data_IF_966054540664
#
_entry.id   IF_966054540664
#
_cell.length_a   1.000
_cell.length_b   1.000
_cell.length_c   1.000
_cell.angle_alpha   90.00
_cell.angle_beta   90.00
_cell.angle_gamma   90.00
#
_symmetry.space_group_name_H-M   'P 1'
#
loop_
_entity.id
_entity.type
_entity.pdbx_description
1 polymer ?
#
# COMPACT_ATOMS: atom_id res chain seq x y z
N UNK A 1 16.22 8.91 -28.31
CA UNK A 1 16.79 9.34 -26.73
C UNK A 1 15.91 7.75 -26.10
N UNK A 2 16.46 7.06 -25.98
CA UNK A 2 16.90 5.48 -25.88
C UNK A 2 16.26 5.43 -24.20
N UNK A 3 15.18 4.66 -23.95
CA UNK A 3 15.55 3.30 -22.97
C UNK A 3 15.13 3.70 -21.37
N UNK A 4 13.94 3.96 -20.65
CA UNK A 4 14.04 3.21 -19.43
C UNK A 4 13.02 2.17 -19.50
N UNK A 5 12.74 1.57 -20.21
CA UNK A 5 11.70 0.62 -20.00
C UNK A 5 12.08 -0.57 -18.59
N UNK A 6 11.69 -0.12 -17.44
CA UNK A 6 11.63 -0.33 -16.06
C UNK A 6 11.14 -1.98 -16.69
N UNK A 7 12.17 -2.93 -16.50
CA UNK A 7 11.29 -4.30 -16.25
C UNK A 7 10.26 -4.47 -15.83
N UNK A 8 9.37 -5.00 -17.08
CA UNK A 8 7.29 -5.11 -16.76
C UNK A 8 7.23 -6.41 -15.48
N UNK A 9 7.70 -5.54 -14.24
CA UNK A 9 6.86 -5.99 -12.61
C UNK A 9 5.94 -5.47 -13.21
N UNK A 10 4.71 -6.43 -13.14
CA UNK A 10 3.42 -6.33 -13.34
C UNK A 10 3.18 -5.39 -12.00
N UNK A 11 3.10 -3.86 -12.12
CA UNK A 11 2.09 -2.98 -11.29
C UNK A 11 1.07 -3.47 -10.45
N UNK A 12 0.49 -3.72 -9.67
CA UNK A 12 -0.52 -3.92 -8.79
C UNK A 12 -0.93 -2.63 -8.41
N UNK A 13 -2.38 -2.25 -9.30
CA UNK A 13 -3.43 -0.91 -9.72
C UNK A 13 -4.05 -1.65 -8.42
N UNK A 14 -4.44 -0.67 -7.70
CA UNK A 14 -5.41 -0.77 -6.36
C UNK A 14 -6.91 -0.98 -7.54
N UNK A 15 -7.23 -1.72 -7.41
CA UNK A 15 -8.26 -2.53 -8.06
C UNK A 15 -9.71 -1.48 -6.91
N UNK A 16 -10.94 -1.79 -7.53
CA UNK A 16 -12.14 -1.49 -7.24
C UNK A 16 -12.41 -2.17 -5.75
N UNK A 17 -12.22 -1.47 -4.00
CA UNK A 17 -12.17 -1.80 -3.18
C UNK A 17 -11.02 -1.85 -2.45
N UNK A 18 -9.86 -1.45 -3.16
CA UNK A 18 -8.31 -1.55 -2.87
C UNK A 18 -8.00 0.11 -2.69
N UNK A 19 -7.10 0.30 -1.19
CA UNK A 19 -6.89 1.62 -1.35
C UNK A 19 -5.40 1.86 -1.22
N UNK A 20 -5.09 2.95 -1.71
CA UNK A 20 -3.04 3.49 -1.14
C UNK A 20 -3.17 3.66 0.27
N UNK A 21 -2.36 3.46 0.63
CA UNK A 21 -2.12 4.26 2.13
C UNK A 21 -0.59 4.40 2.74
N UNK A 22 -0.34 4.86 3.27
CA UNK A 22 1.09 4.88 4.02
C UNK A 22 0.81 4.62 5.25
N UNK A 23 2.05 3.99 5.79
CA UNK A 23 2.25 3.33 7.16
C UNK A 23 2.83 4.96 8.17
N UNK A 24 1.64 4.30 9.07
CA UNK A 24 2.05 5.73 9.87
C UNK A 24 2.33 5.27 11.63
N UNK A 25 2.15 4.31 11.62
CA UNK A 25 2.55 3.56 12.84
C UNK A 25 3.40 1.94 12.75
N UNK A 26 3.83 1.34 13.52
CA UNK A 26 3.94 -0.09 13.67
C UNK A 26 3.51 -0.18 14.77
N UNK A 27 2.48 -1.46 14.80
CA UNK A 27 1.55 -1.94 16.36
C UNK A 27 2.31 -3.03 16.75
N UNK A 28 3.08 -3.97 16.28
CA UNK A 28 3.08 -5.23 16.71
C UNK A 28 2.47 -6.16 16.39
N UNK A 29 2.51 -7.31 16.53
CA UNK A 29 1.91 -8.88 16.29
C UNK A 29 1.21 -8.86 14.71
N UNK A 30 2.38 -8.28 13.91
CA UNK A 30 1.59 -8.36 12.03
C UNK A 30 0.70 -7.33 12.33
N UNK A 31 0.41 -6.54 13.28
CA UNK A 31 -0.49 -5.51 12.87
C UNK A 31 0.33 -3.77 12.56
N UNK A 32 -0.16 -3.06 11.23
CA UNK A 32 0.61 -2.11 11.21
C UNK A 32 -0.83 -0.95 11.10
N UNK A 33 -0.87 0.80 11.44
CA UNK A 33 -1.46 1.54 11.59
C UNK A 33 -1.25 2.12 10.12
N UNK A 34 -1.91 2.26 9.47
CA UNK A 34 -1.86 2.60 7.58
C UNK A 34 -3.11 4.08 7.79
N UNK A 35 -2.60 4.89 7.24
CA UNK A 35 -3.70 6.21 7.00
C UNK A 35 -3.81 5.75 5.08
N UNK A 36 -4.57 5.65 5.20
CA UNK A 36 -5.15 5.50 3.70
C UNK A 36 -5.43 6.43 2.77
N UNK A 37 -5.70 6.96 1.42
CA UNK A 37 -6.14 7.87 0.69
C UNK A 37 -7.29 8.84 0.80
N UNK A 38 -8.08 7.32 1.69
CA UNK A 38 -9.53 8.04 1.66
C UNK A 38 -9.72 9.30 3.28
N UNK A 39 -8.78 9.32 3.60
CA UNK A 39 -8.29 10.16 4.99
C UNK A 39 -8.31 9.36 5.88
N UNK A 40 -8.86 7.98 5.70
CA UNK A 40 -8.99 7.12 7.41
C UNK A 40 -8.08 6.13 7.49
N UNK A 41 -7.52 6.26 8.93
CA UNK A 41 -6.49 5.41 9.33
C UNK A 41 -7.27 4.06 9.85
N UNK A 42 -6.84 3.50 9.14
CA UNK A 42 -7.15 1.64 9.51
C UNK A 42 -5.72 0.93 9.94
N UNK A 43 -6.30 -0.29 11.26
CA UNK A 43 -5.36 -1.40 11.37
C UNK A 43 -5.33 -2.37 10.51
N UNK A 44 -4.54 -2.17 9.50
CA UNK A 44 -3.83 -3.41 8.59
C UNK A 44 -3.05 -4.40 9.16
N UNK A 45 -3.49 -5.78 8.85
CA UNK A 45 -2.71 -6.60 9.18
C UNK A 45 -1.98 -7.13 8.13
N UNK A 46 -0.51 -7.75 8.49
CA UNK A 46 0.67 -8.62 7.29
C UNK A 46 0.08 -9.74 7.42
N UNK A 47 -0.55 -10.08 6.01
CA UNK A 47 -0.60 -11.41 5.66
C UNK A 47 0.74 -12.72 5.85
N UNK A 48 1.26 -13.78 6.54
CA UNK A 48 1.99 -14.49 6.50
C UNK A 48 3.04 -14.70 5.37
N UNK A 49 2.23 -14.84 3.53
CA UNK A 49 3.16 -14.53 3.10
C UNK A 49 3.99 -13.03 2.56
N UNK A 50 3.29 -12.25 3.24
CA UNK A 50 4.19 -10.97 3.04
C UNK A 50 5.23 -10.94 4.06
N UNK A 51 5.13 -11.49 4.87
CA UNK A 51 6.11 -11.38 6.59
C UNK A 51 7.70 -11.70 5.97
N UNK A 52 7.84 -12.70 5.28
CA UNK A 52 9.20 -13.52 4.86
C UNK A 52 9.68 -12.97 4.31
N UNK A 53 8.91 -11.96 3.01
CA UNK A 53 9.57 -11.34 1.84
C UNK A 53 9.40 -9.57 2.00
N UNK A 54 9.15 -9.25 2.87
CA UNK A 54 8.93 -7.55 2.88
C UNK A 54 8.97 -6.93 4.30
N UNK A 55 9.78 -5.97 4.61
CA UNK A 55 10.36 -5.53 5.51
C UNK A 55 9.69 -3.58 5.63
N UNK A 56 8.32 -3.73 6.17
CA UNK A 56 7.46 -2.70 6.07
C UNK A 56 8.42 -1.61 7.46
N UNK A 57 8.07 -0.68 6.92
CA UNK A 57 9.51 0.71 7.37
C UNK A 57 8.03 1.83 7.93
N UNK A 58 7.87 3.20 8.58
CA UNK A 58 7.33 4.48 9.11
C UNK A 58 7.25 4.44 7.66
N UNK A 59 6.58 5.77 6.32
CA UNK A 59 6.33 6.11 6.13
C UNK A 59 6.69 5.50 4.58
N UNK A 60 6.34 3.99 4.15
CA UNK A 60 6.41 3.05 3.51
C UNK A 60 5.40 3.32 3.04
N UNK A 61 4.89 2.90 1.75
CA UNK A 61 3.75 2.89 0.83
C UNK A 61 2.97 1.81 0.73
N UNK A 62 1.72 1.69 1.16
CA UNK A 62 1.09 0.05 0.99
C UNK A 62 -0.03 0.12 0.06
N UNK A 63 -0.42 -0.89 -0.44
CA UNK A 63 -2.02 -1.44 -1.43
C UNK A 63 -2.49 -1.99 0.63
N UNK A 64 -3.63 -1.49 0.57
CA UNK A 64 -4.77 -2.42 1.63
C UNK A 64 -5.90 -2.22 0.73
N UNK A 65 -6.27 -3.97 1.42
CA UNK A 65 -7.26 -4.42 1.12
C UNK A 65 -8.37 -4.22 2.58
N UNK A 66 -9.38 -3.10 2.61
CA UNK A 66 -10.23 -2.80 3.52
C UNK A 66 -11.13 -4.68 3.76
N UNK A 67 -11.45 -4.55 4.89
CA UNK A 67 -12.37 -5.51 5.54
C UNK A 67 -13.41 -5.61 4.97
N UNK A 68 -14.39 -6.32 4.66
CA UNK A 68 -16.01 -6.21 3.99
C UNK A 68 -16.74 -5.73 5.01
N UNK A 69 -16.13 -6.71 6.40
CA UNK A 69 -16.92 -6.16 7.81
C UNK A 69 -15.74 -5.13 8.53
N UNK A 70 -15.87 -3.86 9.19
CA UNK A 70 -15.43 -2.50 9.87
C UNK A 70 -14.30 -2.50 8.60
N UNK A 71 -14.90 -2.16 7.36
CA UNK A 71 -14.33 -1.83 6.56
C UNK A 71 -12.92 -0.16 6.55
N UNK A 72 -13.60 0.42 7.57
CA UNK A 72 -13.22 1.86 8.11
C UNK A 72 -12.28 1.77 9.48
N UNK A 73 -12.25 0.51 9.72
CA UNK A 73 -11.28 0.34 10.87
C UNK A 73 -10.35 -0.78 10.60
N UNK A 74 -10.33 -1.79 9.99
CA UNK A 74 -9.35 -2.47 9.80
C UNK A 74 -9.42 -3.23 7.80
N UNK A 75 -8.04 -4.04 7.86
CA UNK A 75 -7.96 -4.29 6.74
C UNK A 75 -7.04 -5.27 6.52
N UNK A 76 -6.29 -5.55 5.19
CA UNK A 76 -5.32 -6.22 5.26
C UNK A 76 -4.46 -5.36 4.33
N UNK A 77 -2.91 -5.56 4.38
CA UNK A 77 -1.83 -4.96 3.57
C UNK A 77 -1.79 -6.49 1.99
N UNK A 78 -2.15 -5.40 1.53
CA UNK A 78 -2.05 -6.64 -0.22
C UNK A 78 0.09 -6.34 -0.91
N UNK A 79 0.02 -5.20 -0.54
CA UNK A 79 1.26 -4.86 -1.39
C UNK A 79 2.03 -3.63 -0.66
N UNK A 80 3.45 -3.88 -0.88
CA UNK A 80 4.03 -2.37 -0.94
C UNK A 80 5.23 -2.16 -2.11
N UNK A 81 4.71 -0.90 -2.33
CA UNK A 81 5.11 0.10 -3.63
C UNK A 81 6.68 0.13 -3.29
N UNK A 82 7.84 0.15 -3.97
CA UNK A 82 8.97 0.62 -4.26
C UNK A 82 8.78 2.01 -4.84
N UNK A 83 9.80 2.85 -4.58
CA UNK A 83 9.89 4.60 -4.82
C UNK A 83 9.78 4.15 -6.93
N UNK A 84 10.06 3.11 -7.46
CA UNK A 84 9.69 2.87 -8.75
C UNK A 84 8.44 2.97 -9.32
N UNK A 85 7.72 1.93 -8.20
CA UNK A 85 6.40 1.96 -8.16
C UNK A 85 5.38 3.25 -7.94
N UNK A 86 5.88 3.89 -7.03
CA UNK A 86 5.18 5.68 -7.08
C UNK A 86 5.84 5.80 -7.73
N UNK A 87 6.27 6.38 -8.30
CA UNK A 87 6.67 6.93 -9.83
C UNK A 87 5.20 6.72 -10.83
N UNK A 88 5.14 5.43 -11.18
CA UNK A 88 3.93 5.24 -12.20
C UNK A 88 2.59 5.16 -11.75
N UNK A 89 2.62 5.01 -10.26
CA UNK A 89 1.10 5.37 -9.52
C UNK A 89 0.78 6.55 -9.51
N UNK A 90 1.79 7.57 -9.09
CA UNK A 90 1.87 9.36 -9.76
C UNK A 90 1.35 9.72 -11.24
N UNK A 91 2.24 8.94 -12.17
CA UNK A 91 1.98 9.03 -13.51
C UNK A 91 0.87 8.77 -13.91
N UNK A 92 0.09 7.59 -13.21
CA UNK A 92 -1.24 7.31 -13.26
C UNK A 92 -2.99 8.23 -12.79
N UNK A 93 -2.09 8.93 -11.49
CA UNK A 93 -2.85 10.03 -10.75
C UNK A 93 -3.53 8.97 -9.78
N UNK A 94 -3.25 8.05 -9.05
CA UNK A 94 -3.40 6.95 -7.68
C UNK A 94 -3.30 7.70 -6.84
N UNK A 95 -1.71 8.56 -6.68
CA UNK A 95 -0.90 8.98 -5.72
C UNK A 95 -1.26 10.43 -5.54
N UNK A 96 -2.35 11.29 -6.48
CA UNK A 96 -2.29 12.78 -5.88
C UNK A 96 -2.95 13.07 -4.79
N UNK A 97 -3.48 12.31 -4.38
CA UNK A 97 -4.56 12.43 -2.99
C UNK A 97 -3.74 12.18 -1.97
N UNK A 98 -2.15 11.62 -2.05
CA UNK A 98 -1.76 11.30 -0.27
C UNK A 98 -0.48 12.61 -0.34
N UNK A 99 -0.37 13.47 -0.84
CA UNK A 99 0.75 14.61 -0.54
C UNK A 99 0.24 16.07 -0.74
#
# INVERSE_FOLDING_TARGET
MSDREAPSRSLMLPSEGELVGVVTQLLGFDRVKVKCSDGKTRICRIPGKMKKKIWLRLNDIVLVAPWDFQSDQKGDIVWRYDRGDMRELKARGYLDMLV
#
